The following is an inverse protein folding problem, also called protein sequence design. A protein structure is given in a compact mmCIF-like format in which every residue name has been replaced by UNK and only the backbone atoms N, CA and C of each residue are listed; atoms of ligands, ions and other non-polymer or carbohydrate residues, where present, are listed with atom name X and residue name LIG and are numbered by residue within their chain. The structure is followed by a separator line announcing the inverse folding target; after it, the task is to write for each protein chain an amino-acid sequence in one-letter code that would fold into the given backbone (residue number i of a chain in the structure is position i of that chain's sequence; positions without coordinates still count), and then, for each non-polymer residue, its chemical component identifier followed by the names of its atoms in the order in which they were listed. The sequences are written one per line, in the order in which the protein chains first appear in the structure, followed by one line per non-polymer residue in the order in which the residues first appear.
data_IF_681652195108
#
_entry.id   IF_681652195108
#
_cell.length_a   1.000
_cell.length_b   1.000
_cell.length_c   1.000
_cell.angle_alpha   90.00
_cell.angle_beta   90.00
_cell.angle_gamma   90.00
#
_symmetry.space_group_name_H-M   'P 1'
#
loop_
_entity.id
_entity.type
_entity.pdbx_description
1 polymer ?
#
# COMPACT_ATOMS: atom_id res chain seq x y z
N UNK A 1 16.26 1.21 24.21
CA UNK A 1 15.24 0.25 24.11
C UNK A 1 13.88 0.64 23.40
N UNK A 2 13.65 0.18 22.24
CA UNK A 2 12.63 0.37 21.23
C UNK A 2 11.40 0.65 22.17
N UNK A 3 10.80 2.07 21.94
CA UNK A 3 9.68 2.52 22.65
C UNK A 3 8.83 2.18 21.43
N UNK A 4 8.36 0.67 21.24
CA UNK A 4 7.30 0.81 20.18
C UNK A 4 5.80 1.03 19.98
N UNK A 5 5.46 2.11 19.92
CA UNK A 5 4.60 3.26 19.66
C UNK A 5 3.02 2.39 19.17
N UNK A 6 2.06 2.11 20.01
CA UNK A 6 0.94 1.47 19.51
C UNK A 6 -0.24 2.55 19.15
N UNK A 7 -0.87 1.58 18.29
CA UNK A 7 -2.00 2.11 17.67
C UNK A 7 -3.65 2.17 18.22
N UNK A 8 -4.54 3.32 18.49
CA UNK A 8 -5.54 3.22 19.08
C UNK A 8 -6.44 3.02 18.54
N UNK A 9 -7.53 2.21 18.10
CA UNK A 9 -8.38 2.23 17.04
C UNK A 9 -10.17 1.85 18.07
N UNK A 10 -10.57 3.20 17.61
CA UNK A 10 -11.98 3.58 18.56
C UNK A 10 -13.12 3.39 17.25
N UNK A 11 -14.00 2.21 17.92
CA UNK A 11 -15.21 2.00 17.41
C UNK A 11 -16.35 3.25 17.83
N UNK A 12 -16.79 3.41 16.93
CA UNK A 12 -18.09 4.86 16.74
C UNK A 12 -19.15 4.39 16.76
N UNK A 13 -19.55 4.28 17.70
CA UNK A 13 -21.05 3.75 17.64
C UNK A 13 -22.53 5.24 18.01
N UNK A 14 -23.62 4.53 17.34
CA UNK A 14 -25.21 5.17 18.30
C UNK A 14 -25.38 4.81 19.56
N UNK A 15 -25.91 5.30 20.27
CA UNK A 15 -26.37 4.74 21.60
C UNK A 15 -27.29 3.99 21.59
N UNK A 16 -28.30 4.06 20.29
CA UNK A 16 -29.27 3.25 19.94
C UNK A 16 -29.00 2.33 19.68
N UNK A 17 -28.34 1.90 18.76
CA UNK A 17 -27.46 0.91 17.97
C UNK A 17 -26.50 -0.45 18.54
N UNK A 18 -25.46 0.79 19.63
CA UNK A 18 -24.63 -0.50 20.43
C UNK A 18 -23.05 -0.52 19.52
N UNK A 19 -22.38 -0.87 20.00
CA UNK A 19 -20.71 -1.08 19.92
C UNK A 19 -21.03 -2.09 18.70
N UNK A 20 -20.27 -2.55 17.74
CA UNK A 20 -20.07 -3.65 15.95
C UNK A 20 -19.69 -5.49 16.95
N UNK A 21 -20.44 -5.55 17.03
CA UNK A 21 -20.40 -6.96 18.37
C UNK A 21 -19.85 -7.85 17.45
N UNK A 22 -19.52 -8.03 16.06
CA UNK A 22 -18.88 -8.74 14.79
C UNK A 22 -17.25 -8.49 14.63
N UNK A 23 -17.19 -7.23 14.93
CA UNK A 23 -15.56 -6.76 15.00
C UNK A 23 -14.90 -6.91 16.28
N UNK A 24 -15.12 -7.39 17.04
CA UNK A 24 -14.98 -7.90 18.38
C UNK A 24 -14.09 -8.66 18.08
N UNK A 25 -14.64 -10.35 17.68
CA UNK A 25 -13.68 -11.02 17.63
C UNK A 25 -12.71 -10.42 16.14
N UNK A 26 -12.60 -10.07 15.03
CA UNK A 26 -11.63 -9.52 14.78
C UNK A 26 -10.58 -8.81 15.08
N UNK A 27 -10.89 -8.18 16.06
CA UNK A 27 -10.13 -7.27 16.26
C UNK A 27 -9.30 -7.80 17.28
N UNK A 28 -10.09 -8.97 18.52
CA UNK A 28 -9.04 -9.50 19.38
C UNK A 28 -8.18 -10.76 18.57
N UNK A 29 -8.21 -11.03 17.36
CA UNK A 29 -7.04 -11.62 16.27
C UNK A 29 -6.26 -10.87 16.26
N UNK A 30 -6.44 -9.60 15.79
CA UNK A 30 -5.44 -8.78 15.31
C UNK A 30 -4.71 -8.64 16.45
N UNK A 31 -4.99 -7.82 17.59
CA UNK A 31 -4.66 -7.71 18.66
C UNK A 31 -3.24 -8.87 19.50
N UNK A 32 -3.50 -10.22 18.58
CA UNK A 32 -2.69 -11.40 19.26
C UNK A 32 -1.85 -11.13 18.49
N UNK A 33 -2.24 -11.24 17.19
CA UNK A 33 -1.30 -10.72 15.74
C UNK A 33 -0.07 -10.02 16.15
N UNK A 34 -0.66 -8.84 16.21
CA UNK A 34 0.33 -7.17 16.39
C UNK A 34 0.91 -7.13 17.41
N UNK A 35 0.19 -7.97 18.36
CA UNK A 35 0.98 -7.83 20.08
C UNK A 35 0.22 -6.67 20.79
N UNK A 36 -0.09 -7.40 22.00
CA UNK A 36 -1.35 -6.69 22.72
C UNK A 36 -0.33 -5.40 23.43
N UNK A 37 0.34 -4.68 23.11
CA UNK A 37 1.23 -3.26 23.70
C UNK A 37 1.31 -2.16 22.91
N UNK A 38 0.84 -2.80 21.05
CA UNK A 38 1.30 -2.06 20.04
C UNK A 38 -0.43 -1.47 19.22
N UNK A 39 -1.87 -2.02 19.94
CA UNK A 39 -2.78 -2.23 19.36
C UNK A 39 -3.84 -2.17 20.52
N UNK A 40 -4.53 -0.77 20.72
CA UNK A 40 -5.20 -0.23 21.77
C UNK A 40 -6.86 -0.02 21.25
N UNK A 41 -7.32 -0.44 21.41
CA UNK A 41 -9.30 -0.40 21.45
C UNK A 41 -10.08 0.12 22.56
N UNK A 42 -10.70 1.30 21.85
CA UNK A 42 -11.37 1.89 22.79
C UNK A 42 -12.81 2.13 22.08
N UNK A 43 -13.98 2.73 22.72
CA UNK A 43 -15.27 2.58 22.07
C UNK A 43 -16.01 3.61 22.53
N UNK A 44 -16.14 4.44 21.43
CA UNK A 44 -16.91 5.92 21.77
C UNK A 44 -18.58 6.32 21.09
N UNK A 45 -19.59 6.48 22.09
CA UNK A 45 -20.41 7.51 21.86
C UNK A 45 -20.51 8.20 21.32
N UNK A 46 -21.05 8.57 19.59
CA UNK A 46 -21.39 9.33 19.33
C UNK A 46 -22.41 10.86 19.18
N UNK A 47 -23.64 9.79 19.96
CA UNK A 47 -24.62 10.76 20.61
C UNK A 47 -23.90 11.69 21.61
N UNK A 48 -22.79 10.91 22.70
CA UNK A 48 -22.59 11.44 24.06
C UNK A 48 -20.97 13.02 23.81
N UNK A 49 -20.44 12.55 22.63
CA UNK A 49 -19.55 13.30 22.22
C UNK A 49 -19.52 14.28 21.16
N UNK A 50 -19.03 15.68 21.15
CA UNK A 50 -19.42 16.97 20.43
C UNK A 50 -18.71 17.18 19.12
N UNK A 51 -17.38 16.39 19.88
CA UNK A 51 -16.21 15.99 18.58
C UNK A 51 -16.55 15.21 17.45
N UNK A 52 -17.57 14.25 17.71
CA UNK A 52 -18.07 13.17 16.82
C UNK A 52 -19.65 13.61 15.93
N UNK A 53 -20.04 15.02 16.34
CA UNK A 53 -21.35 15.71 16.06
C UNK A 53 -21.37 14.75 14.90
N UNK A 54 -20.29 14.63 13.60
CA UNK A 54 -20.13 14.35 12.33
C UNK A 54 -20.94 13.07 11.92
N UNK A 55 -20.42 11.89 12.85
CA UNK A 55 -20.85 10.95 12.75
C UNK A 55 -22.22 10.71 13.24
N UNK A 56 -22.99 11.64 14.03
CA UNK A 56 -24.43 11.36 14.91
C UNK A 56 -25.15 11.18 13.59
N UNK A 57 -26.53 9.89 14.11
CA UNK A 57 -27.63 9.80 13.11
C UNK A 57 -26.80 9.09 11.73
N UNK A 58 -25.89 8.56 11.55
CA UNK A 58 -25.60 7.67 10.67
C UNK A 58 -25.17 5.71 11.47
N UNK A 59 -25.50 4.59 11.13
CA UNK A 59 -25.58 3.30 11.31
C UNK A 59 -24.27 2.67 10.30
N UNK A 60 -23.38 3.43 10.20
CA UNK A 60 -22.08 2.76 9.64
C UNK A 60 -20.84 2.09 10.24
N UNK A 61 -20.35 0.96 9.76
CA UNK A 61 -19.12 1.00 10.60
C UNK A 61 -18.18 2.12 10.48
N UNK A 62 -17.86 2.53 11.58
CA UNK A 62 -17.04 3.64 11.66
C UNK A 62 -15.95 3.61 12.63
N UNK A 63 -15.07 3.57 12.52
CA UNK A 63 -13.35 3.40 12.77
C UNK A 63 -12.33 4.41 13.12
N UNK A 64 -12.05 5.06 14.20
CA UNK A 64 -11.20 5.83 14.18
C UNK A 64 -9.83 6.02 14.53
N UNK A 65 -8.26 5.83 13.65
CA UNK A 65 -7.06 5.33 14.21
C UNK A 65 -6.78 6.26 14.86
N UNK A 66 -6.19 6.44 15.80
CA UNK A 66 -5.01 7.38 16.83
C UNK A 66 -3.42 6.93 16.83
N UNK A 67 -2.71 7.47 16.51
CA UNK A 67 -1.00 7.18 16.47
C UNK A 67 -0.27 7.91 17.60
N UNK A 68 -0.33 7.76 19.09
CA UNK A 68 0.54 8.14 19.79
C UNK A 68 1.43 9.33 19.75
N UNK A 69 1.78 10.05 19.14
CA UNK A 69 2.93 10.81 19.05
C UNK A 69 3.33 11.56 20.29
N UNK A 70 4.84 11.02 21.18
CA UNK A 70 5.30 11.63 22.22
C UNK A 70 6.08 12.96 21.79
N UNK A 71 5.12 14.07 22.57
CA UNK A 71 6.13 15.60 22.17
C UNK A 71 7.00 15.88 23.15
N UNK A 72 8.47 15.10 23.46
CA UNK A 72 9.24 15.80 24.07
C UNK A 72 10.59 15.30 22.95
N UNK A 73 11.00 16.39 21.86
CA UNK A 73 12.54 16.92 21.71
C UNK A 73 12.52 17.94 20.69
N UNK A 74 12.77 19.12 21.16
CA UNK A 74 12.01 19.98 20.39
C UNK A 74 13.45 20.55 19.39
N UNK A 75 13.13 21.43 18.38
CA UNK A 75 13.31 22.61 17.81
C UNK A 75 14.71 22.78 17.56
N UNK A 76 15.51 22.88 16.21
CA UNK A 76 16.31 23.74 15.70
C UNK A 76 17.42 23.45 14.55
N UNK A 77 15.87 23.58 13.64
CA UNK A 77 16.64 23.86 12.08
C UNK A 77 15.41 24.79 11.36
N UNK A 78 15.48 25.92 11.75
CA UNK A 78 14.85 26.88 11.07
C UNK A 78 15.48 28.20 11.54
N UNK A 79 16.38 28.35 10.24
CA UNK A 79 17.13 30.01 10.06
C UNK A 79 17.95 29.70 8.84
N UNK A 80 18.31 29.93 7.76
CA UNK A 80 19.10 30.62 6.89
C UNK A 80 18.61 30.78 5.63
N UNK A 81 18.22 31.80 5.28
CA UNK A 81 17.82 32.39 4.26
C UNK A 81 17.02 33.74 3.85
N UNK A 82 16.94 34.73 3.63
CA UNK A 82 16.33 36.27 3.40
C UNK A 82 16.79 36.65 2.24
N UNK A 83 16.18 36.64 1.42
CA UNK A 83 15.90 37.58 -0.02
C UNK A 83 16.54 37.04 -1.02
N UNK A 84 16.06 36.95 -2.65
CA UNK A 84 16.15 37.98 -3.68
C UNK A 84 14.35 37.92 -4.01
N UNK A 85 14.08 39.23 -4.69
CA UNK A 85 13.06 39.87 -5.45
C UNK A 85 13.42 39.54 -7.12
N UNK A 86 12.37 39.36 -7.81
CA UNK A 86 11.94 39.73 -9.08
C UNK A 86 11.55 37.77 -9.98
N UNK A 87 10.00 38.25 -9.82
CA UNK A 87 9.48 36.65 -10.93
C UNK A 87 9.50 36.58 -12.23
N UNK A 88 9.51 35.10 -12.29
CA UNK A 88 8.92 34.53 -13.66
C UNK A 88 8.48 33.58 -13.20
N UNK A 89 7.22 32.63 -13.26
CA UNK A 89 6.62 31.28 -12.93
C UNK A 89 7.88 30.16 -13.77
N UNK A 90 8.62 29.53 -12.64
CA UNK A 90 8.97 28.63 -12.73
C UNK A 90 8.10 27.13 -12.07
N UNK A 91 7.64 26.54 -12.93
CA UNK A 91 7.14 25.56 -12.08
C UNK A 91 7.74 24.02 -10.98
N UNK A 92 7.30 24.31 -10.65
CA UNK A 92 7.56 23.39 -8.84
C UNK A 92 6.29 22.50 -8.94
N UNK A 93 6.83 21.66 -10.14
CA UNK A 93 6.66 20.17 -9.77
C UNK A 93 7.11 19.82 -8.69
N UNK A 94 6.63 19.45 -7.92
CA UNK A 94 6.36 17.74 -7.06
C UNK A 94 6.39 17.09 -7.66
N UNK A 95 7.64 16.52 -8.06
CA UNK A 95 7.74 15.07 -9.15
C UNK A 95 7.35 14.19 -7.81
N UNK A 96 6.15 13.37 -7.69
CA UNK A 96 5.16 12.73 -6.83
C UNK A 96 6.11 11.38 -7.62
N UNK A 97 6.63 10.84 -6.80
CA UNK A 97 7.72 9.93 -7.41
C UNK A 97 6.11 8.49 -7.19
N UNK A 98 5.77 7.91 -8.53
CA UNK A 98 4.79 7.12 -8.99
C UNK A 98 5.91 5.62 -9.15
N UNK A 99 4.93 4.96 -8.26
CA UNK A 99 5.60 3.46 -8.53
C UNK A 99 4.80 2.51 -8.84
N UNK A 100 5.25 1.33 -9.23
CA UNK A 100 4.55 0.65 -10.13
C UNK A 100 4.92 -1.07 -9.45
N UNK A 101 3.99 -2.05 -9.75
CA UNK A 101 4.28 -3.75 -9.67
C UNK A 101 4.86 -4.34 -10.34
N UNK A 102 6.21 -4.73 -10.17
CA UNK A 102 6.58 -5.48 -11.00
C UNK A 102 6.98 -7.09 -10.28
N UNK A 103 6.43 -8.40 -10.78
CA UNK A 103 6.87 -9.28 -10.56
C UNK A 103 7.48 -10.61 -11.78
N UNK A 104 8.73 -11.17 -11.57
CA UNK A 104 9.12 -12.22 -11.79
C UNK A 104 8.93 -13.10 -11.79
N UNK A 105 7.77 -13.55 -12.72
CA UNK A 105 7.24 -14.88 -12.69
C UNK A 105 8.10 -16.47 -11.94
N UNK A 106 7.30 -17.70 -11.45
CA UNK A 106 7.98 -18.79 -11.01
C UNK A 106 8.81 -19.37 -12.05
N UNK A 107 8.49 -19.39 -13.21
CA UNK A 107 9.59 -19.64 -14.51
C UNK A 107 11.11 -18.95 -14.84
N UNK A 108 10.71 -18.10 -14.66
CA UNK A 108 11.87 -16.96 -14.79
C UNK A 108 12.57 -17.51 -13.46
N UNK A 109 12.21 -17.09 -12.07
CA UNK A 109 13.11 -17.94 -11.08
C UNK A 109 13.61 -19.23 -11.32
N UNK A 110 13.22 -20.24 -11.61
CA UNK A 110 13.35 -21.29 -11.52
C UNK A 110 14.62 -21.14 -12.31
N UNK A 111 15.05 -20.83 -13.64
CA UNK A 111 15.33 -21.01 -14.44
C UNK A 111 17.01 -20.35 -13.90
N UNK A 112 16.61 -19.64 -13.14
CA UNK A 112 18.34 -18.48 -12.43
C UNK A 112 18.20 -17.12 -13.42
N UNK A 113 16.87 -16.50 -13.77
CA UNK A 113 17.30 -15.69 -14.69
C UNK A 113 16.72 -14.60 -13.80
N UNK A 114 16.84 -14.30 -12.40
CA UNK A 114 15.90 -13.02 -11.58
C UNK A 114 17.28 -12.54 -11.96
N UNK A 115 18.18 -12.67 -11.50
CA UNK A 115 19.59 -11.21 -11.53
C UNK A 115 19.62 -10.68 -12.53
N UNK A 116 19.57 -11.53 -13.80
CA UNK A 116 20.19 -10.74 -15.11
C UNK A 116 18.60 -9.91 -15.93
N UNK A 117 17.49 -10.58 -15.01
CA UNK A 117 16.57 -9.58 -14.95
C UNK A 117 16.15 -8.07 -14.10
N UNK A 118 16.92 -8.26 -13.03
CA UNK A 118 17.07 -7.05 -12.30
C UNK A 118 17.95 -6.02 -12.53
N UNK A 119 19.24 -6.51 -13.08
CA UNK A 119 20.32 -5.89 -13.51
C UNK A 119 19.61 -5.04 -14.72
N UNK A 120 19.22 -5.75 -16.02
CA UNK A 120 18.57 -5.04 -16.96
C UNK A 120 17.30 -3.87 -16.35
N UNK A 121 16.64 -4.39 -15.29
CA UNK A 121 15.65 -3.29 -14.70
C UNK A 121 16.47 -2.08 -14.14
N UNK A 122 17.52 -2.21 -13.90
CA UNK A 122 18.30 -1.26 -13.05
C UNK A 122 19.34 -0.04 -14.27
N UNK A 123 19.65 -1.32 -15.46
CA UNK A 123 20.29 -0.52 -16.63
C UNK A 123 19.21 0.37 -17.35
N UNK A 124 17.81 -0.21 -17.26
CA UNK A 124 16.90 0.73 -18.05
C UNK A 124 17.01 1.83 -16.50
N UNK A 125 17.14 2.11 -15.80
CA UNK A 125 16.93 3.42 -14.93
C UNK A 125 15.54 3.41 -14.18
N UNK A 126 15.30 2.10 -13.42
CA UNK A 126 14.43 1.74 -12.89
C UNK A 126 15.15 1.86 -11.07
N UNK A 127 14.48 2.60 -10.44
CA UNK A 127 15.01 2.62 -8.80
C UNK A 127 14.23 1.15 -8.19
N UNK A 128 14.69 -0.08 -7.51
CA UNK A 128 13.90 -0.73 -6.95
C UNK A 128 14.13 -0.40 -5.62
N UNK A 129 12.68 -0.09 -4.75
CA UNK A 129 12.27 0.16 -3.99
C UNK A 129 12.03 -1.11 -2.73
N UNK A 130 11.93 -2.14 -3.32
CA UNK A 130 11.22 -3.38 -2.43
C UNK A 130 12.00 -4.25 -3.41
N UNK A 131 12.34 -5.57 -3.07
CA UNK A 131 12.55 -6.99 -3.67
C UNK A 131 12.41 -8.11 -2.52
N UNK A 132 11.41 -8.47 -3.13
CA UNK A 132 10.67 -9.77 -2.12
C UNK A 132 10.56 -10.98 -3.01
N UNK A 133 11.29 -11.91 -2.22
CA UNK A 133 10.96 -13.84 -2.65
C UNK A 133 9.89 -14.22 -2.14
N UNK A 134 8.67 -14.68 -2.67
CA UNK A 134 7.23 -14.41 -2.27
C UNK A 134 6.93 -15.86 -3.30
N UNK A 135 6.39 -17.31 -2.58
CA UNK A 135 5.59 -17.92 -2.79
C UNK A 135 4.14 -17.44 -2.94
N UNK A 136 3.22 -17.09 -4.03
CA UNK A 136 1.87 -16.69 -3.79
C UNK A 136 0.71 -18.45 -3.38
N UNK A 137 0.07 -17.91 -2.52
CA UNK A 137 -1.24 -18.72 -2.29
C UNK A 137 -2.25 -18.85 -3.44
N UNK A 138 -3.16 -19.39 -3.61
CA UNK A 138 -3.99 -19.40 -4.97
C UNK A 138 -5.66 -18.41 -4.59
N UNK A 139 -5.21 -18.20 -3.43
CA UNK A 139 -6.49 -16.97 -3.01
C UNK A 139 -5.92 -15.69 -3.30
N UNK A 140 -4.77 -15.36 -3.11
CA UNK A 140 -4.05 -14.31 -3.03
C UNK A 140 -4.33 -14.15 -4.99
N UNK A 141 -3.66 -14.81 -6.00
CA UNK A 141 -3.55 -14.65 -7.24
C UNK A 141 -4.70 -14.76 -7.78
N UNK A 142 -6.57 -15.93 -7.41
CA UNK A 142 -7.47 -15.50 -7.47
C UNK A 142 -8.21 -14.25 -7.72
N UNK A 143 -7.81 -13.57 -6.52
CA UNK A 143 -8.15 -11.38 -6.37
C UNK A 143 -7.19 -11.40 -7.28
N UNK A 144 -6.06 -11.42 -7.43
CA UNK A 144 -4.93 -9.97 -8.20
C UNK A 144 -5.79 -10.84 -9.57
N UNK A 145 -5.65 -11.53 -10.05
CA UNK A 145 -6.36 -11.91 -11.47
C UNK A 145 -7.96 -11.93 -11.88
N UNK A 146 -8.81 -11.66 -10.45
CA UNK A 146 -9.94 -11.55 -10.67
C UNK A 146 -10.57 -11.30 -12.02
N UNK A 147 -10.20 -10.30 -13.00
CA UNK A 147 -10.41 -9.71 -13.58
C UNK A 147 -10.25 -10.39 -14.95
N UNK A 148 -9.79 -11.34 -15.14
CA UNK A 148 -9.95 -12.75 -15.82
C UNK A 148 -10.46 -13.54 -15.45
N UNK A 149 -11.40 -13.94 -14.88
CA UNK A 149 -11.76 -14.83 -14.26
C UNK A 149 -12.71 -15.91 -15.24
N UNK A 150 -12.79 -14.76 -16.35
CA UNK A 150 -13.32 -15.82 -17.65
C UNK A 150 -12.56 -16.19 -18.48
N UNK A 151 -11.28 -16.09 -18.60
CA UNK A 151 -10.44 -16.51 -19.61
C UNK A 151 -10.30 -18.15 -19.85
N UNK A 152 -10.06 -18.44 -20.49
CA UNK A 152 -9.59 -19.87 -20.94
C UNK A 152 -8.42 -20.23 -19.83
N UNK A 153 -7.96 -19.49 -20.04
CA UNK A 153 -6.32 -19.64 -19.42
C UNK A 153 -6.01 -19.34 -18.11
N UNK A 154 -7.21 -18.82 -17.49
CA UNK A 154 -7.22 -18.33 -16.05
C UNK A 154 -6.58 -19.04 -14.95
N UNK A 155 -7.24 -20.65 -14.90
CA UNK A 155 -6.69 -21.37 -14.34
C UNK A 155 -5.29 -22.14 -14.31
N UNK A 156 -5.30 -22.04 -15.53
CA UNK A 156 -3.03 -22.02 -15.75
C UNK A 156 -2.44 -20.81 -15.14
N UNK A 157 -3.55 -19.89 -15.40
CA UNK A 157 -1.94 -18.81 -14.83
C UNK A 157 -2.30 -18.99 -13.41
N UNK A 158 -3.25 -18.98 -12.46
CA UNK A 158 -2.98 -18.88 -11.08
C UNK A 158 -2.30 -20.15 -11.01
N UNK A 159 -2.54 -21.40 -11.01
CA UNK A 159 -1.73 -22.86 -11.12
C UNK A 159 -0.30 -22.23 -11.11
N UNK A 160 0.32 -21.94 -12.12
CA UNK A 160 1.21 -21.27 -12.98
C UNK A 160 1.75 -20.50 -11.87
N UNK A 161 1.60 -19.08 -11.23
CA UNK A 161 1.93 -17.91 -9.67
C UNK A 161 2.40 -18.79 -8.70
N UNK A 162 0.94 -19.91 -8.05
CA UNK A 162 1.38 -20.56 -7.29
C UNK A 162 2.25 -21.77 -7.07
N UNK A 163 3.08 -22.11 -8.63
CA UNK A 163 3.77 -23.09 -8.80
C UNK A 163 5.17 -23.52 -7.77
N UNK A 164 5.70 -21.83 -7.40
CA UNK A 164 6.98 -21.43 -6.90
C UNK A 164 7.33 -20.26 -6.45
N UNK A 165 8.88 -20.10 -6.33
CA UNK A 165 8.62 -18.39 -5.16
C UNK A 165 8.62 -17.70 -6.86
N UNK A 166 8.12 -16.22 -6.91
CA UNK A 166 8.48 -15.29 -7.73
C UNK A 166 9.06 -14.21 -6.66
N UNK A 167 9.78 -13.16 -7.63
CA UNK A 167 10.29 -12.30 -7.19
C UNK A 167 9.30 -10.73 -7.10
N UNK A 168 8.93 -10.19 -6.39
CA UNK A 168 7.92 -9.04 -5.97
C UNK A 168 8.70 -8.19 -6.13
N UNK A 169 8.77 -7.12 -7.03
CA UNK A 169 9.18 -6.00 -7.19
C UNK A 169 8.43 -4.83 -6.91
N UNK A 170 9.19 -3.68 -5.93
CA UNK A 170 8.22 -2.36 -6.24
C UNK A 170 9.35 -1.00 -7.04
N UNK A 171 9.04 -1.05 -8.08
CA UNK A 171 9.78 -0.18 -9.12
C UNK A 171 8.98 1.17 -9.31
N UNK A 172 9.90 2.46 -8.97
CA UNK A 172 10.08 3.72 -8.93
C UNK A 172 10.78 4.02 -10.15
N UNK A 173 11.05 4.98 -10.81
CA UNK A 173 11.45 6.16 -11.85
C UNK A 173 11.74 7.30 -11.32
N UNK A 174 12.89 7.84 -11.24
CA UNK A 174 12.84 9.48 -10.59
C UNK A 174 13.76 10.13 -11.84
N UNK A 175 13.66 9.43 -12.48
CA UNK A 175 14.74 9.93 -14.15
C UNK A 175 14.01 9.97 -15.16
N UNK A 176 13.59 10.84 -15.80
CA UNK A 176 12.64 11.10 -17.22
C UNK A 176 10.96 11.87 -17.13
N UNK A 177 10.33 11.85 -18.12
CA UNK A 177 9.37 12.07 -18.07
C UNK A 177 7.83 11.50 -18.52
N UNK A 178 8.83 10.26 -18.59
CA UNK A 178 7.70 9.26 -18.86
C UNK A 178 7.14 8.26 -17.45
N UNK A 179 6.09 8.29 -17.48
CA UNK A 179 5.37 7.17 -16.50
C UNK A 179 6.05 5.96 -15.99
N UNK A 180 6.06 5.72 -14.46
CA UNK A 180 6.83 4.17 -14.34
C UNK A 180 6.50 3.18 -14.72
N UNK A 181 4.29 3.20 -14.92
CA UNK A 181 4.31 1.74 -15.55
C UNK A 181 4.18 1.76 -17.20
N UNK A 182 4.19 3.12 -18.09
CA UNK A 182 4.70 3.02 -19.31
C UNK A 182 5.36 2.52 -19.23
N UNK A 183 6.73 2.98 -18.84
CA UNK A 183 7.91 2.83 -18.84
C UNK A 183 8.17 1.19 -18.76
N UNK A 184 7.76 0.75 -17.33
CA UNK A 184 7.93 -0.54 -17.21
C UNK A 184 7.16 -1.65 -18.47
N UNK A 185 6.33 -0.78 -18.88
CA UNK A 185 5.85 -1.79 -20.04
C UNK A 185 6.26 -2.12 -21.27
N UNK A 186 7.39 -0.83 -21.47
CA UNK A 186 7.98 -0.90 -22.68
C UNK A 186 9.17 -1.56 -22.57
N UNK A 187 9.65 -2.23 -21.09
CA UNK A 187 10.86 -2.73 -20.96
C UNK A 187 10.29 -4.24 -21.21
N UNK A 188 8.70 -4.73 -20.32
CA UNK A 188 8.84 -5.62 -20.55
C UNK A 188 8.55 -6.46 -21.87
N UNK A 189 7.76 -5.36 -23.11
CA UNK A 189 7.56 -5.33 -24.91
C UNK A 189 6.07 -6.61 -24.33
N UNK A 190 5.36 -6.72 -25.53
CA UNK A 190 4.28 -7.60 -25.88
C UNK A 190 4.16 -8.82 -25.02
N UNK A 191 3.07 -9.08 -24.48
CA UNK A 191 2.51 -10.05 -23.61
C UNK A 191 2.59 -10.99 -23.95
N UNK A 192 2.54 -12.06 -25.13
CA UNK A 192 2.97 -12.72 -26.07
C UNK A 192 4.96 -12.81 -26.63
N UNK A 193 5.17 -13.96 -25.70
CA UNK A 193 6.75 -13.96 -26.20
C UNK A 193 6.97 -14.17 -27.75
N UNK A 194 6.25 -14.77 -28.21
CA UNK A 194 6.80 -14.80 -29.77
C UNK A 194 6.39 -13.43 -30.53
N UNK A 195 5.78 -12.75 -30.13
CA UNK A 195 5.25 -11.26 -30.78
C UNK A 195 6.54 -10.47 -30.04
N UNK A 196 6.57 -10.66 -29.03
CA UNK A 196 8.32 -9.65 -28.17
C UNK A 196 9.22 -10.43 -28.74
N UNK A 197 9.38 -11.47 -29.33
CA UNK A 197 10.73 -11.67 -30.31
C UNK A 197 10.84 -11.41 -31.64
N UNK A 198 9.63 -11.09 -32.17
CA UNK A 198 9.53 -10.45 -33.13
C UNK A 198 9.24 -9.20 -33.30
N UNK A 199 8.67 -8.75 -32.62
CA UNK A 199 8.64 -6.84 -32.70
C UNK A 199 9.66 -6.24 -32.15
N UNK A 200 10.02 -7.10 -30.62
CA UNK A 200 11.09 -6.05 -29.86
C UNK A 200 11.90 -7.08 -29.18
N UNK A 201 12.54 -7.60 -29.80
CA UNK A 201 13.71 -9.16 -29.30
C UNK A 201 14.45 -8.13 -28.19
N UNK A 202 14.73 -7.29 -27.95
CA UNK A 202 15.70 -6.93 -26.49
C UNK A 202 14.88 -6.72 -25.63
N UNK A 203 13.16 -6.71 -25.92
CA UNK A 203 12.08 -6.81 -24.51
C UNK A 203 12.90 -7.99 -23.39
N UNK A 204 12.10 -7.74 -22.18
CA UNK A 204 12.48 -9.03 -21.30
C UNK A 204 11.15 -9.99 -21.79
N UNK A 205 10.40 -9.85 -22.25
CA UNK A 205 9.03 -10.94 -22.45
C UNK A 205 10.05 -11.36 -23.83
N UNK A 206 10.74 -11.17 -24.92
CA UNK A 206 11.73 -11.97 -26.12
C UNK A 206 12.65 -12.56 -25.46
N UNK A 207 13.34 -12.07 -24.38
CA UNK A 207 14.85 -12.91 -24.02
C UNK A 207 14.25 -14.05 -22.92
N UNK A 208 13.19 -14.12 -22.03
CA UNK A 208 13.15 -14.63 -21.17
C UNK A 208 11.56 -15.41 -20.90
N UNK A 209 10.81 -14.83 -21.53
CA UNK A 209 9.59 -15.30 -21.97
C UNK A 209 9.49 -16.41 -22.60
N UNK A 210 8.93 -18.13 -22.68
CA UNK A 210 8.75 -18.99 -22.93
C UNK A 210 7.77 -19.29 -24.37
N UNK A 211 6.37 -19.26 -23.66
CA UNK A 211 5.13 -19.42 -23.73
C UNK A 211 3.68 -18.74 -23.62
N UNK A 212 2.35 -18.60 -24.06
CA UNK A 212 2.07 -17.67 -23.14
C UNK A 212 0.91 -18.87 -22.05
N UNK A 213 0.57 -18.86 -20.39
CA UNK A 213 0.96 -17.54 -20.15
C UNK A 213 2.77 -17.13 -19.41
N UNK A 214 3.14 -18.28 -19.64
CA UNK A 214 4.96 -18.17 -19.31
C UNK A 214 5.62 -17.17 -19.94
N UNK A 215 5.29 -15.92 -19.44
CA UNK A 215 6.16 -14.93 -20.13
C UNK A 215 7.04 -13.98 -19.55
N UNK A 216 7.18 -14.85 -18.37
CA UNK A 216 8.91 -14.55 -17.48
C UNK A 216 8.46 -13.12 -16.51
N UNK A 217 7.48 -12.18 -16.75
CA UNK A 217 7.39 -11.32 -15.84
C UNK A 217 5.43 -10.40 -16.15
N UNK A 218 5.56 -9.66 -15.17
CA UNK A 218 4.38 -9.15 -15.32
C UNK A 218 4.49 -8.00 -14.56
N UNK A 219 3.53 -7.23 -15.04
CA UNK A 219 3.21 -5.37 -14.95
C UNK A 219 1.41 -4.98 -14.76
N UNK A 220 2.11 -3.77 -13.80
CA UNK A 220 0.51 -3.30 -13.95
C UNK A 220 0.20 -2.41 -14.87
N UNK A 221 -0.99 -2.78 -15.39
CA UNK A 221 -1.51 -2.00 -17.25
C UNK A 221 -1.43 -0.52 -16.87
N UNK A 222 -2.04 0.25 -15.88
CA UNK A 222 -2.38 1.27 -15.51
C UNK A 222 -1.96 1.89 -14.19
N UNK A 223 -2.30 3.20 -13.62
CA UNK A 223 -1.12 3.24 -12.25
C UNK A 223 -2.73 2.85 -11.62
N UNK A 224 -3.55 2.98 -11.76
CA UNK A 224 -5.16 2.52 -10.78
C UNK A 224 -4.69 0.97 -11.05
N UNK A 225 -4.60 -0.04 -11.66
CA UNK A 225 -4.26 -1.45 -11.33
C UNK A 225 -2.94 -1.46 -10.40
N UNK A 226 -2.01 -0.87 -10.60
CA UNK A 226 -0.58 -0.18 -9.68
C UNK A 226 -1.07 -0.41 -8.38
N UNK A 227 -1.79 0.53 -8.04
CA UNK A 227 -2.18 0.91 -6.86
C UNK A 227 -2.87 0.01 -6.37
N UNK A 228 -4.07 -0.61 -7.15
CA UNK A 228 -4.69 -1.84 -6.33
C UNK A 228 -3.42 -3.54 -5.80
N UNK A 229 -2.63 -3.28 -6.94
CA UNK A 229 -2.11 -4.98 -7.28
C UNK A 229 -0.82 -4.46 -5.93
N UNK A 230 -0.24 -3.35 -5.57
CA UNK A 230 0.64 -2.64 -4.72
C UNK A 230 -0.55 -3.00 -3.70
N UNK A 231 -1.39 -2.62 -3.13
CA UNK A 231 -2.21 -2.43 -1.72
C UNK A 231 -2.65 -3.86 -1.24
N UNK A 232 -2.72 -5.11 -2.17
CA UNK A 232 -3.01 -6.31 -2.31
C UNK A 232 -1.52 -7.30 -1.54
N UNK A 233 -0.52 -7.14 -2.64
CA UNK A 233 0.77 -7.40 -2.59
C UNK A 233 1.86 -7.04 -1.47
N UNK A 234 1.59 -5.87 -0.85
CA UNK A 234 2.38 -4.98 -0.07
C UNK A 234 1.40 -3.86 0.96
N UNK A 235 0.56 -4.72 1.60
CA UNK A 235 -0.04 -3.79 2.66
C UNK A 235 0.68 -2.45 3.73
N UNK A 236 1.87 -3.19 3.63
CA UNK A 236 2.26 -2.24 4.64
C UNK A 236 3.08 -0.82 3.75
N UNK A 237 3.39 -1.14 2.51
CA UNK A 237 3.60 -0.25 1.49
C UNK A 237 2.78 1.32 1.80
N UNK A 238 3.59 2.18 1.47
CA UNK A 238 2.91 3.19 1.68
C UNK A 238 3.53 4.22 0.70
N UNK A 239 2.17 4.72 -0.40
CA UNK A 239 3.11 5.35 -1.41
C UNK A 239 3.28 7.31 -0.82
N UNK A 240 4.38 7.39 -1.84
CA UNK A 240 5.30 8.56 -1.06
C UNK A 240 3.72 9.81 -1.32
N UNK A 241 2.90 9.64 -1.62
CA UNK A 241 1.68 10.59 -1.62
C UNK A 241 0.48 10.66 -1.10
N UNK A 242 0.51 9.56 -0.16
CA UNK A 242 -0.73 9.77 0.99
C UNK A 242 -0.14 10.48 2.28
N UNK A 243 -0.06 11.75 1.93
CA UNK A 243 0.07 12.98 2.94
C UNK A 243 -1.30 14.04 2.13
N UNK A 244 -2.36 13.00 2.67
CA UNK A 244 -3.63 14.04 2.19
C UNK A 244 -3.68 15.37 3.17
N UNK A 245 -3.56 16.46 2.86
CA UNK A 245 -3.47 17.63 3.48
C UNK A 245 -4.94 17.36 4.00
N UNK A 246 -5.22 17.58 5.13
CA UNK A 246 -6.79 17.66 6.19
C UNK A 246 -6.65 19.97 5.02
N UNK A 247 -7.23 19.79 4.95
CA UNK A 247 -8.44 20.58 4.95
C UNK A 247 -8.03 21.90 6.29
N UNK A 248 -7.54 22.87 5.84
CA UNK A 248 -6.71 23.65 6.25
C UNK A 248 -7.95 24.56 7.30
N UNK A 249 -8.22 23.89 8.46
CA UNK A 249 -9.04 24.54 9.57
C UNK A 249 -8.75 25.73 9.84
N UNK A 250 -9.72 26.70 10.40
CA UNK A 250 -8.60 28.18 10.96
C UNK A 250 -8.30 28.04 12.42
N UNK A 251 -6.95 28.56 12.59
CA UNK A 251 -6.34 28.45 13.61
C UNK A 251 -7.35 28.79 14.46
N UNK A 252 -7.85 28.54 15.24
CA UNK A 252 -8.42 28.76 16.76
C UNK A 252 -7.73 28.02 18.28
N UNK A 253 -7.13 29.29 18.12
CA UNK A 253 -6.21 28.72 19.76
C UNK A 253 -7.39 28.59 20.64
N UNK A 254 -7.05 27.57 21.49
CA UNK A 254 -7.83 27.42 22.69
C UNK A 254 -7.59 26.02 22.96
N UNK A 255 -6.81 26.32 24.02
CA UNK A 255 -6.05 24.94 25.14
C UNK A 255 -7.57 24.09 25.50
N UNK A 256 -8.21 23.08 24.89
CA UNK A 256 -8.63 22.06 25.86
C UNK A 256 -7.98 20.90 25.88
N UNK A 257 -7.30 20.54 26.90
CA UNK A 257 -7.04 19.53 28.02
C UNK A 257 -8.36 18.36 28.06
N UNK A 258 -8.49 17.43 26.80
CA UNK A 258 -9.62 16.26 26.97
C UNK A 258 -9.12 15.03 27.78
N UNK A 259 -9.70 15.41 28.92
CA UNK A 259 -9.29 14.25 29.97
C UNK A 259 -10.20 13.10 29.51
N UNK A 260 -10.04 12.22 28.98
CA UNK A 260 -10.97 10.95 28.49
C UNK A 260 -10.79 10.31 29.42
N UNK A 261 -12.29 10.14 30.56
CA UNK A 261 -12.38 8.80 31.54
C UNK A 261 -12.49 7.51 30.74
N UNK A 262 -11.25 6.89 30.65
CA UNK A 262 -11.24 5.17 30.14
C UNK A 262 -11.80 4.31 31.58
N UNK A 263 -13.02 4.03 30.96
CA UNK A 263 -13.51 2.87 31.85
C UNK A 263 -13.39 1.83 30.86
N UNK A 264 -12.44 0.89 31.84
CA UNK A 264 -12.13 -0.48 31.77
C UNK A 264 -12.83 -0.88 32.27
N UNK A 265 -13.97 -1.68 31.23
CA UNK A 265 -14.95 -3.21 31.44
C UNK A 265 -14.08 -4.22 31.30
N UNK A 266 -13.33 -4.83 32.28
CA UNK A 266 -13.01 -5.88 32.39
C UNK A 266 -13.97 -7.04 31.56
N UNK A 267 -13.52 -7.96 30.45
CA UNK A 267 -14.32 -8.69 29.72
C UNK A 267 -14.35 -10.36 30.42
N UNK A 268 -14.91 -10.21 31.89
CA UNK A 268 -15.24 -11.48 32.72
C UNK A 268 -16.23 -11.26 33.20
N UNK A 269 -17.05 -12.28 32.74
CA UNK A 269 -18.16 -12.49 33.41
C UNK A 269 -18.97 -13.57 32.56
N UNK A 270 -18.98 -14.44 33.32
CA UNK A 270 -19.90 -15.74 32.51
C UNK A 270 -21.54 -16.15 32.39
N UNK A 271 -22.22 -16.43 31.53
CA UNK A 271 -22.98 -17.78 31.47
C UNK A 271 -23.55 -18.18 29.87
#
# INVERSE_FOLDING_TARGET
MLSSKGVTVVDVYQGWCGPCRPVVSLFQKMRIEVGLDLLHFALAEADSLDVLEKYRGRCEPTFLFYAIKDEALSDEEERLSHEKDGGEDEDVVSSEKSCTLAIIKPDAVVHGKTDEIIMKIQEAGFDILTNEERTMTEAEMRLFYQHRAGEEAYEKLVHHMCSGPSRLLILTRTEGTEDVVTAWRTLMGPCDPNVARMKQPDSLRAQYGTEMPFNAVHGSRDGEDASRELALLFPSFKFPDQVQEAPLAPQVESSVQLRLRITDRDLNERS
#
